data_IF_328573448207
#
_entry.id   IF_328573448207
#
_cell.length_a   1.000
_cell.length_b   1.000
_cell.length_c   1.000
_cell.angle_alpha   90.00
_cell.angle_beta   90.00
_cell.angle_gamma   90.00
#
_symmetry.space_group_name_H-M   'P 1'
#
loop_
_entity.id
_entity.type
_entity.pdbx_description
1 polymer ?
#
# COMPACT_ATOMS: atom_id res chain seq x y z
N UNK A 1 57.48 14.25 58.03
CA UNK A 1 56.13 15.17 57.77
C UNK A 1 55.96 15.56 56.55
N UNK A 2 55.22 14.37 56.41
CA UNK A 2 54.90 14.39 54.19
C UNK A 2 53.69 15.03 54.37
N UNK A 3 53.70 15.95 53.25
CA UNK A 3 52.78 16.96 52.94
C UNK A 3 51.54 16.41 51.88
N UNK A 4 50.30 15.80 52.07
CA UNK A 4 49.32 15.46 50.89
C UNK A 4 49.02 16.43 49.91
N UNK A 5 48.91 16.26 48.63
CA UNK A 5 48.30 17.73 47.60
C UNK A 5 46.56 17.12 48.07
N UNK A 6 46.32 18.79 47.86
CA UNK A 6 45.01 18.67 47.77
C UNK A 6 44.27 18.40 46.23
N UNK A 7 43.34 17.59 46.06
CA UNK A 7 42.34 17.16 44.70
C UNK A 7 41.41 17.70 45.47
N UNK A 8 40.98 19.01 44.81
CA UNK A 8 39.98 20.13 44.19
C UNK A 8 39.43 19.24 42.77
N UNK A 9 37.98 18.93 43.45
CA UNK A 9 36.84 18.15 42.18
C UNK A 9 36.56 19.18 41.53
N UNK A 10 36.66 19.17 40.39
CA UNK A 10 35.66 19.89 39.47
C UNK A 10 34.67 19.39 39.04
N UNK A 11 33.68 19.85 39.43
CA UNK A 11 32.06 19.16 39.33
C UNK A 11 31.61 19.74 37.64
N UNK A 12 31.96 19.68 36.56
CA UNK A 12 31.87 20.13 34.99
C UNK A 12 30.34 19.57 35.22
N UNK A 13 29.74 20.38 34.96
CA UNK A 13 28.46 20.88 34.26
C UNK A 13 28.46 20.18 33.48
N UNK A 14 27.80 19.27 33.18
CA UNK A 14 26.78 18.56 31.48
C UNK A 14 25.94 19.51 31.46
N UNK A 15 26.09 20.30 30.31
CA UNK A 15 24.60 20.83 29.60
C UNK A 15 23.67 19.90 29.10
N UNK A 16 22.68 19.98 30.14
CA UNK A 16 21.42 19.08 29.29
C UNK A 16 20.88 19.81 28.30
N UNK A 17 21.59 18.86 27.05
CA UNK A 17 20.86 18.91 25.52
C UNK A 17 19.64 18.74 25.90
N UNK A 18 18.53 19.77 25.64
CA UNK A 18 16.90 19.67 25.24
C UNK A 18 16.84 19.03 23.88
N UNK A 19 16.97 18.26 24.18
CA UNK A 19 16.85 17.55 22.43
C UNK A 19 15.15 18.28 21.99
N UNK A 20 15.65 18.66 21.00
CA UNK A 20 13.96 19.76 20.39
C UNK A 20 13.54 18.44 19.50
N UNK A 21 12.48 18.45 19.93
CA UNK A 21 12.12 17.10 19.58
C UNK A 21 11.27 17.36 17.45
N UNK A 22 12.24 17.10 16.49
CA UNK A 22 12.50 17.92 15.23
C UNK A 22 10.56 17.32 15.13
N UNK A 23 9.99 17.86 14.16
CA UNK A 23 8.47 18.21 14.24
C UNK A 23 8.41 17.20 12.61
N UNK A 24 7.92 16.20 12.63
CA UNK A 24 7.38 15.28 11.57
C UNK A 24 6.52 16.05 10.44
N UNK A 25 7.36 16.01 9.35
CA UNK A 25 6.93 16.50 8.03
C UNK A 25 5.65 15.81 7.86
N UNK A 26 4.90 17.05 7.48
CA UNK A 26 3.37 16.56 7.21
C UNK A 26 3.29 16.26 5.60
N UNK A 27 2.45 15.15 5.86
CA UNK A 27 1.94 14.08 4.87
C UNK A 27 1.86 14.96 3.32
N UNK A 28 1.06 16.29 3.49
CA UNK A 28 1.04 17.27 2.36
C UNK A 28 2.13 17.88 1.92
N UNK A 29 3.65 17.69 2.46
CA UNK A 29 4.73 17.72 2.02
C UNK A 29 5.19 16.72 1.72
N UNK A 30 4.64 15.43 1.07
CA UNK A 30 5.36 14.81 0.61
C UNK A 30 4.24 13.84 -0.23
N UNK A 31 4.14 14.51 -1.48
CA UNK A 31 2.89 14.32 -2.35
C UNK A 31 3.11 13.14 -2.98
N UNK A 32 4.40 12.16 -3.46
CA UNK A 32 4.11 10.85 -3.30
C UNK A 32 3.88 9.80 -1.93
N UNK A 33 3.86 10.53 -1.10
CA UNK A 33 3.05 9.61 0.24
C UNK A 33 1.95 9.58 0.11
N UNK A 34 0.97 11.02 -0.32
CA UNK A 34 -0.12 11.24 -0.25
C UNK A 34 -0.99 10.57 -1.28
N UNK A 35 -0.14 10.37 -2.29
CA UNK A 35 -0.88 9.85 -3.82
C UNK A 35 -0.99 8.20 -3.14
N UNK A 36 0.21 7.42 -2.33
CA UNK A 36 -0.10 5.97 -1.85
C UNK A 36 -1.27 6.24 -0.68
N UNK A 37 -1.29 6.98 0.37
CA UNK A 37 -2.65 7.46 0.84
C UNK A 37 -3.90 7.10 0.60
N UNK A 38 -4.27 8.25 -0.25
CA UNK A 38 -5.52 7.76 -1.72
C UNK A 38 -5.49 6.82 -1.99
N UNK A 39 -4.48 6.37 -2.77
CA UNK A 39 -5.00 4.64 -3.34
C UNK A 39 -5.57 3.67 -2.41
N UNK A 40 -4.70 3.78 -1.01
CA UNK A 40 -4.94 3.08 0.07
C UNK A 40 -6.12 2.61 0.29
N UNK A 41 -6.48 4.20 0.77
CA UNK A 41 -7.93 5.11 1.13
C UNK A 41 -8.98 4.21 0.11
N UNK A 42 -9.11 4.59 -1.36
CA UNK A 42 -9.91 4.00 -2.17
C UNK A 42 -10.09 2.64 -2.83
N UNK A 43 -8.82 2.09 -1.73
CA UNK A 43 -9.23 0.87 -2.57
C UNK A 43 -9.69 -0.47 -1.84
N UNK A 44 -9.64 0.52 -0.48
CA UNK A 44 -10.63 -0.54 0.49
C UNK A 44 -12.12 -0.76 0.48
N UNK A 45 -12.65 0.17 -0.10
CA UNK A 45 -14.20 0.19 -0.35
C UNK A 45 -14.57 -0.87 -1.88
N UNK A 46 -13.37 -0.11 -2.57
CA UNK A 46 -13.43 -0.66 -3.99
C UNK A 46 -13.42 -2.27 -3.43
N UNK A 47 -12.62 -3.00 -3.20
CA UNK A 47 -12.24 -4.21 -3.04
C UNK A 47 -13.68 -4.63 -2.27
N UNK A 48 -13.89 -3.97 -1.20
CA UNK A 48 -14.97 -4.75 -0.14
C UNK A 48 -16.87 -4.42 -0.92
N UNK A 49 -16.73 -3.54 -1.97
CA UNK A 49 -17.72 -3.65 -2.03
C UNK A 49 -17.93 -3.72 -3.73
N UNK A 50 -16.97 -3.78 -4.61
CA UNK A 50 -17.11 -4.41 -6.25
C UNK A 50 -16.56 -5.68 -6.23
N UNK A 51 -15.24 -5.67 -5.68
CA UNK A 51 -14.20 -7.02 -5.86
C UNK A 51 -14.94 -7.80 -5.22
N UNK A 52 -15.89 -7.83 -4.09
CA UNK A 52 -15.85 -9.11 -3.29
C UNK A 52 -17.27 -9.65 -3.83
N UNK A 53 -17.78 -8.33 -4.79
CA UNK A 53 -19.00 -9.63 -5.24
C UNK A 53 -19.01 -10.68 -6.12
N UNK A 54 -17.36 -10.59 -6.68
CA UNK A 54 -17.13 -12.08 -7.43
C UNK A 54 -16.63 -13.38 -6.70
N UNK A 55 -16.73 -12.74 -4.72
CA UNK A 55 -16.32 -14.29 -3.82
C UNK A 55 -17.75 -14.21 -2.69
N UNK A 56 -18.48 -13.44 -2.53
CA UNK A 56 -19.41 -13.02 -1.89
C UNK A 56 -21.01 -13.28 -2.54
N UNK A 57 -22.04 -13.84 -1.79
CA UNK A 57 -23.12 -13.64 -2.27
C UNK A 57 -23.92 -12.23 -2.71
N UNK A 58 -24.88 -12.08 -3.38
CA UNK A 58 -25.30 -10.51 -3.67
C UNK A 58 -25.97 -10.11 -2.83
N UNK A 59 -26.90 -10.45 -2.14
CA UNK A 59 -26.87 -10.05 -0.69
C UNK A 59 -26.57 -9.65 0.45
N UNK A 60 -25.34 -9.66 0.46
CA UNK A 60 -24.87 -8.84 0.95
C UNK A 60 -24.22 -7.33 0.29
N UNK A 61 -24.44 -7.06 -0.76
CA UNK A 61 -24.20 -5.65 -1.55
C UNK A 61 -25.36 -4.84 -1.36
N UNK A 62 -25.20 -3.47 -1.22
CA UNK A 62 -26.43 -2.69 -1.73
C UNK A 62 -26.56 -2.67 -2.98
N UNK A 63 -27.93 -2.33 -3.37
CA UNK A 63 -27.97 -2.06 -4.86
C UNK A 63 -26.78 -1.08 -5.42
N UNK A 64 -27.08 -0.06 -5.07
CA UNK A 64 -25.88 0.89 -5.22
C UNK A 64 -24.43 -0.01 -5.82
N UNK A 65 -24.04 -0.94 -5.45
CA UNK A 65 -22.80 -1.81 -5.56
C UNK A 65 -22.92 -2.54 -6.73
N UNK A 66 -24.07 -3.11 -7.09
CA UNK A 66 -24.61 -3.65 -8.08
C UNK A 66 -24.66 -3.03 -9.30
N UNK A 67 -25.25 -1.85 -9.17
CA UNK A 67 -25.44 -0.85 -10.55
C UNK A 67 -24.36 -0.33 -10.78
N UNK A 68 -22.66 -0.43 -10.15
CA UNK A 68 -21.78 0.25 -10.17
C UNK A 68 -21.08 -1.06 -10.97
N UNK A 69 -21.08 -2.23 -10.37
CA UNK A 69 -20.76 -2.66 -11.19
C UNK A 69 -21.49 -3.38 -12.67
N UNK A 70 -22.68 -3.37 -12.92
CA UNK A 70 -23.30 -3.33 -14.00
C UNK A 70 -23.01 -2.35 -14.99
N UNK A 71 -22.53 -1.71 -14.26
CA UNK A 71 -22.26 0.00 -15.33
C UNK A 71 -20.92 -0.02 -15.62
N UNK A 72 -19.90 -0.89 -14.89
CA UNK A 72 -18.60 -1.32 -15.41
C UNK A 72 -18.36 -2.63 -16.60
N UNK A 73 -19.62 -3.27 -16.53
CA UNK A 73 -19.57 -4.39 -17.16
C UNK A 73 -20.49 -4.02 -18.75
N UNK A 74 -20.98 -3.13 -18.75
CA UNK A 74 -21.54 -2.74 -19.69
C UNK A 74 -21.21 -1.73 -20.76
N UNK A 75 -20.38 -1.12 -19.99
CA UNK A 75 -19.48 0.12 -20.41
C UNK A 75 -18.17 -0.73 -20.99
N UNK A 76 -17.44 -1.57 -20.22
CA UNK A 76 -15.82 -1.63 -20.29
C UNK A 76 -16.19 -3.33 -20.97
N UNK A 77 -17.11 -4.23 -20.85
CA UNK A 77 -17.19 -5.89 -21.03
C UNK A 77 -15.85 -6.43 -20.39
N UNK A 78 -15.71 -6.78 -18.69
CA UNK A 78 -14.86 -6.61 -18.58
C UNK A 78 -15.24 -8.10 -17.91
N UNK A 79 -14.55 -9.46 -19.02
CA UNK A 79 -15.08 -10.38 -18.96
C UNK A 79 -14.27 -11.26 -17.53
N UNK A 80 -13.49 -10.38 -16.88
CA UNK A 80 -13.05 -11.10 -15.20
C UNK A 80 -14.20 -10.85 -14.25
N UNK A 81 -14.90 -9.75 -14.32
CA UNK A 81 -15.99 -9.22 -13.55
C UNK A 81 -17.07 -9.93 -14.18
N UNK A 82 -17.16 -10.06 -14.82
CA UNK A 82 -18.40 -10.85 -15.60
C UNK A 82 -18.74 -12.31 -15.04
N UNK A 83 -17.61 -13.02 -15.41
CA UNK A 83 -17.67 -14.28 -14.97
C UNK A 83 -16.81 -14.87 -13.82
N UNK A 84 -15.94 -14.28 -13.49
CA UNK A 84 -15.37 -14.29 -12.07
C UNK A 84 -14.92 -15.56 -11.88
N UNK A 85 -13.64 -15.82 -12.60
CA UNK A 85 -12.95 -17.17 -12.97
C UNK A 85 -12.73 -17.84 -11.43
N UNK A 86 -12.33 -18.94 -11.60
CA UNK A 86 -11.64 -19.54 -9.79
C UNK A 86 -10.70 -19.04 -9.68
N UNK A 87 -9.56 -18.82 -10.38
CA UNK A 87 -7.95 -18.14 -10.41
C UNK A 87 -8.30 -17.03 -9.58
N UNK A 88 -9.30 -16.15 -10.01
CA UNK A 88 -9.91 -14.58 -10.09
C UNK A 88 -10.06 -14.37 -8.37
N UNK A 89 -10.76 -15.47 -7.91
CA UNK A 89 -12.05 -15.17 -6.86
C UNK A 89 -10.79 -15.63 -5.97
N UNK A 90 -9.70 -16.69 -6.32
CA UNK A 90 -9.01 -17.03 -5.11
C UNK A 90 -7.81 -15.59 -5.13
N UNK A 91 -7.60 -15.07 -6.25
CA UNK A 91 -6.91 -13.38 -5.50
C UNK A 91 -7.49 -12.31 -5.21
N UNK A 92 -8.47 -12.30 -5.18
CA UNK A 92 -10.09 -11.72 -4.67
C UNK A 92 -9.90 -11.99 -3.04
N UNK A 93 -9.85 -13.28 -2.77
CA UNK A 93 -9.91 -13.75 -0.82
C UNK A 93 -8.23 -13.42 -0.53
N UNK A 94 -7.50 -13.50 -1.48
CA UNK A 94 -6.14 -12.94 -0.90
C UNK A 94 -5.97 -11.38 -0.59
N UNK A 95 -6.77 -10.22 -1.56
CA UNK A 95 -7.31 -9.26 -1.52
C UNK A 95 -7.58 -8.85 0.09
N UNK A 96 -9.22 -9.28 -0.11
CA UNK A 96 -10.15 -9.62 1.29
C UNK A 96 -8.86 -9.58 2.78
N UNK A 97 -8.42 -10.74 2.53
CA UNK A 97 -7.47 -11.42 3.92
C UNK A 97 -5.96 -10.62 3.98
N UNK A 98 -5.37 -10.19 3.15
CA UNK A 98 -4.06 -9.65 2.84
C UNK A 98 -3.77 -8.20 3.13
N UNK A 99 -4.46 -7.87 1.87
CA UNK A 99 -4.51 -6.56 0.96
C UNK A 99 -5.57 -5.07 2.18
N UNK A 100 -6.55 -5.76 2.50
CA UNK A 100 -7.40 -4.79 2.56
C UNK A 100 -6.53 -4.56 4.21
N UNK A 101 -6.25 -5.24 5.34
CA UNK A 101 -5.64 -5.10 6.42
C UNK A 101 -4.39 -4.40 6.66
N UNK A 102 -3.29 -4.84 5.26
CA UNK A 102 -2.34 -4.13 4.85
C UNK A 102 -2.61 -2.53 4.29
N UNK A 103 -3.72 -2.38 3.63
CA UNK A 103 -4.04 -0.82 3.75
C UNK A 103 -4.48 0.05 4.63
N UNK A 104 -5.30 -0.19 5.63
CA UNK A 104 -5.57 0.00 6.67
C UNK A 104 -4.42 0.50 7.77
N UNK A 105 -3.29 -0.73 7.72
CA UNK A 105 -2.32 -0.68 8.14
C UNK A 105 -1.05 0.32 7.76
N UNK A 106 -1.24 0.65 6.20
CA UNK A 106 -0.06 1.47 5.66
C UNK A 106 -0.97 2.81 5.51
N UNK A 107 -2.25 3.39 5.80
CA UNK A 107 -2.46 4.25 5.91
C UNK A 107 -2.13 5.03 7.04
N UNK A 108 -2.15 4.45 7.80
CA UNK A 108 -2.24 4.92 9.61
C UNK A 108 -0.76 5.03 9.39
N UNK A 109 0.33 4.20 9.15
CA UNK A 109 1.85 4.16 9.61
C UNK A 109 2.16 5.30 8.26
N UNK A 110 2.05 5.49 6.79
CA UNK A 110 2.41 6.79 5.99
C UNK A 110 1.83 7.75 6.70
N UNK A 111 0.87 8.54 7.29
CA UNK A 111 0.39 9.59 8.09
C UNK A 111 1.66 9.86 8.95
N UNK A 112 1.19 8.41 9.94
CA UNK A 112 2.55 8.88 10.99
C UNK A 112 3.92 8.54 11.02
N UNK A 113 4.39 8.52 9.73
CA UNK A 113 5.64 8.48 9.39
C UNK A 113 5.67 7.16 9.99
N UNK A 114 5.58 5.95 10.13
CA UNK A 114 6.37 5.04 10.63
C UNK A 114 6.99 3.75 9.83
N UNK A 115 7.92 4.02 9.85
CA UNK A 115 9.18 2.94 9.10
C UNK A 115 9.08 1.16 9.12
N UNK A 116 8.15 1.14 10.19
CA UNK A 116 7.93 -0.27 10.37
C UNK A 116 7.19 -0.96 9.13
N UNK A 117 6.23 0.12 8.64
CA UNK A 117 5.37 -0.44 7.24
C UNK A 117 6.47 -0.90 6.11
N UNK A 118 7.61 -0.86 6.05
CA UNK A 118 8.66 -0.61 4.81
C UNK A 118 8.67 -2.09 4.36
N UNK A 119 8.63 -3.12 5.30
CA UNK A 119 8.92 -4.58 4.69
C UNK A 119 7.24 -5.16 4.33
N UNK A 120 6.31 -5.02 5.27
CA UNK A 120 4.91 -4.93 4.40
C UNK A 120 4.26 -4.95 2.82
N UNK A 121 4.91 -3.29 2.43
CA UNK A 121 4.60 -2.42 1.53
C UNK A 121 5.78 -2.76 0.51
N UNK A 122 6.88 -3.47 0.60
CA UNK A 122 7.81 -3.82 -0.26
C UNK A 122 6.75 -5.61 -1.08
N UNK A 123 6.58 -6.08 0.32
CA UNK A 123 5.77 -7.44 0.08
C UNK A 123 4.40 -7.07 -0.54
N UNK A 124 3.45 -6.40 -0.54
CA UNK A 124 2.57 -5.82 -0.93
C UNK A 124 2.27 -5.78 -2.52
N UNK A 125 3.44 -4.81 -2.48
CA UNK A 125 4.58 -4.26 -4.04
C UNK A 125 4.36 -5.31 -4.86
N UNK A 126 5.42 -6.00 -4.37
CA UNK A 126 5.59 -7.24 -4.95
C UNK A 126 4.49 -8.47 -5.57
N UNK A 127 3.77 -8.71 -4.37
CA UNK A 127 2.69 -9.73 -4.68
C UNK A 127 1.75 -9.09 -5.41
N UNK A 128 1.43 -7.94 -5.67
CA UNK A 128 0.36 -6.86 -5.91
C UNK A 128 0.47 -7.29 -7.74
N UNK A 129 2.10 -7.02 -8.00
CA UNK A 129 2.40 -6.82 -9.30
C UNK A 129 2.63 -8.33 -9.97
N UNK A 130 2.33 -9.68 -8.92
CA UNK A 130 2.33 -10.44 -9.68
C UNK A 130 1.45 -10.99 -9.99
N UNK A 131 0.14 -11.02 -9.06
CA UNK A 131 -1.53 -10.95 -9.11
C UNK A 131 -1.76 -10.45 -10.53
N UNK A 132 -1.05 -8.88 -10.80
CA UNK A 132 -1.58 -8.93 -12.57
C UNK A 132 -1.19 -9.19 -13.44
N UNK A 133 -0.56 -10.22 -13.50
CA UNK A 133 -0.01 -10.84 -14.59
C UNK A 133 -0.62 -11.86 -15.34
N UNK A 134 -1.37 -12.42 -14.10
CA UNK A 134 -2.34 -13.57 -15.08
C UNK A 134 -4.03 -12.21 -15.19
N UNK A 135 -3.73 -11.08 -14.85
CA UNK A 135 -4.89 -10.83 -15.23
C UNK A 135 -4.97 -10.07 -16.53
N UNK A 136 -3.43 -9.42 -16.82
CA UNK A 136 -3.12 -8.53 -18.00
C UNK A 136 -2.99 -10.06 -18.92
N UNK A 137 -2.95 -11.13 -18.84
CA UNK A 137 -2.38 -11.74 -19.46
C UNK A 137 -4.05 -12.76 -19.82
N UNK A 138 -4.21 -12.55 -19.17
CA UNK A 138 -5.87 -13.32 -19.73
C UNK A 138 -6.68 -11.73 -20.58
N UNK A 139 -6.46 -11.00 -20.13
CA UNK A 139 -6.61 -10.20 -21.25
C UNK A 139 -6.40 -10.05 -23.15
N UNK A 140 -5.24 -10.60 -22.84
CA UNK A 140 -4.11 -10.52 -24.26
C UNK A 140 -4.49 -11.82 -24.83
N UNK A 141 -4.24 -12.59 -23.92
CA UNK A 141 -3.84 -14.09 -24.47
C UNK A 141 -5.38 -15.25 -24.70
N UNK A 142 -6.50 -14.21 -23.85
CA UNK A 142 -7.68 -15.23 -23.75
C UNK A 142 -8.54 -15.30 -25.15
N UNK A 143 -8.55 -16.36 -26.43
CA UNK A 143 -9.38 -15.84 -27.84
C UNK A 143 -10.91 -15.90 -27.07
N UNK A 144 -11.16 -16.55 -25.95
CA UNK A 144 -12.40 -16.27 -25.86
C UNK A 144 -13.59 -15.70 -25.60
N UNK A 145 -12.68 -14.31 -24.55
CA UNK A 145 -13.08 -13.23 -24.18
C UNK A 145 -13.58 -12.32 -25.56
N UNK A 146 -13.47 -12.48 -26.06
CA UNK A 146 -14.51 -11.76 -27.85
C UNK A 146 -14.53 -10.15 -27.94
N UNK A 147 -12.98 -9.87 -27.15
CA UNK A 147 -12.60 -8.62 -26.92
C UNK A 147 -12.27 -8.31 -28.65
N UNK A 148 -12.84 -6.63 -28.80
CA UNK A 148 -11.27 -5.93 -29.80
C UNK A 148 -10.41 -5.53 -29.05
N UNK A 149 -9.48 -5.05 -30.05
CA UNK A 149 -7.97 -4.55 -29.28
C UNK A 149 -7.97 -2.94 -29.04
N UNK A 150 -9.40 -2.63 -29.11
CA UNK A 150 -9.76 -0.97 -28.63
C UNK A 150 -10.45 -1.41 -27.30
N UNK A 151 -10.79 -2.52 -26.73
CA UNK A 151 -11.46 -2.73 -25.43
C UNK A 151 -10.42 -3.44 -24.44
N UNK A 152 -9.27 -4.33 -25.43
CA UNK A 152 -8.25 -5.07 -24.81
C UNK A 152 -7.56 -3.77 -23.87
N UNK A 153 -6.99 -3.04 -24.98
CA UNK A 153 -6.55 -1.76 -24.23
C UNK A 153 -7.14 -1.11 -23.19
N UNK A 154 -7.93 -0.73 -23.31
CA UNK A 154 -9.06 -0.21 -22.52
C UNK A 154 -9.10 -0.69 -20.93
N UNK A 155 -9.48 -1.98 -21.43
CA UNK A 155 -9.25 -2.68 -19.70
C UNK A 155 -7.81 -2.86 -19.42
N UNK A 156 -6.45 -2.94 -20.49
CA UNK A 156 -5.41 -2.72 -19.83
C UNK A 156 -4.97 -1.53 -19.09
N UNK A 157 -5.56 0.23 -19.60
CA UNK A 157 -5.93 1.19 -18.75
C UNK A 157 -6.58 1.21 -17.65
N UNK A 158 -7.39 0.34 -17.63
CA UNK A 158 -8.08 0.60 -16.27
C UNK A 158 -7.34 -0.36 -15.25
N UNK A 159 -6.58 -1.42 -15.52
CA UNK A 159 -5.64 -2.36 -14.58
C UNK A 159 -4.10 -1.70 -14.52
N UNK A 160 -4.02 -1.28 -15.50
CA UNK A 160 -2.44 -0.28 -15.26
C UNK A 160 -2.21 0.54 -13.53
N UNK A 161 -2.75 1.21 -13.72
CA UNK A 161 -3.04 1.91 -11.87
C UNK A 161 -2.27 0.81 -10.55
N UNK A 162 -3.33 -0.65 -11.07
CA UNK A 162 -3.05 -1.35 -9.95
C UNK A 162 -2.22 -2.65 -10.01
N UNK A 163 -1.16 -2.33 -10.78
CA UNK A 163 0.12 -2.75 -11.75
C UNK A 163 1.01 -1.40 -11.05
N UNK A 164 1.02 -0.45 -11.61
CA UNK A 164 2.01 1.05 -11.66
C UNK A 164 2.11 1.12 -9.82
N UNK A 165 1.02 1.03 -9.42
CA UNK A 165 1.40 1.97 -8.00
C UNK A 165 1.86 0.94 -6.77
N UNK A 166 1.38 -0.45 -6.73
CA UNK A 166 2.09 -1.42 -5.85
C UNK A 166 3.68 -1.22 -6.50
N UNK A 167 4.11 -1.58 -7.50
CA UNK A 167 5.49 -1.31 -7.96
C UNK A 167 5.89 0.17 -7.75
N UNK A 168 5.84 0.97 -7.74
CA UNK A 168 6.25 2.06 -7.69
C UNK A 168 6.22 2.20 -5.98
N UNK A 169 5.32 1.84 -5.22
CA UNK A 169 5.77 1.43 -3.62
C UNK A 169 6.76 0.90 -3.22
N UNK A 170 7.29 -0.70 -4.03
CA UNK A 170 8.07 -1.54 -3.70
C UNK A 170 9.37 -1.09 -4.49
N UNK A 171 9.30 -0.16 -5.36
CA UNK A 171 11.10 0.71 -5.54
C UNK A 171 11.03 1.68 -4.57
N UNK A 172 10.38 2.19 -3.73
CA UNK A 172 10.43 3.24 -3.15
C UNK A 172 10.81 2.48 -1.57
N UNK A 173 10.21 1.62 -0.97
CA UNK A 173 10.49 0.99 0.24
C UNK A 173 12.29 0.27 -0.36
N UNK A 174 12.47 -0.36 -1.36
CA UNK A 174 13.82 -0.77 -1.62
C UNK A 174 14.67 0.22 -1.74
N UNK A 175 14.60 1.54 -2.33
CA UNK A 175 15.26 2.28 -2.40
C UNK A 175 15.82 2.91 -0.51
N UNK A 176 15.29 2.78 0.17
CA UNK A 176 15.96 3.23 1.46
C UNK A 176 15.08 2.61 2.58
N UNK A 177 16.99 2.01 3.54
CA UNK A 177 16.14 1.45 4.97
C UNK A 177 15.43 2.32 6.09
N UNK A 178 14.87 3.26 5.75
CA UNK A 178 14.31 4.01 6.80
C UNK A 178 13.53 5.52 5.75
N UNK A 179 12.22 4.70 5.07
CA UNK A 179 11.79 5.53 3.85
C UNK A 179 10.84 6.95 4.96
N UNK A 180 10.55 7.22 5.47
CA UNK A 180 10.78 8.30 6.13
C UNK A 180 11.70 8.99 7.14
N UNK A 181 12.98 8.70 7.14
CA UNK A 181 14.01 9.13 7.74
C UNK A 181 14.10 8.38 9.40
N UNK A 182 15.50 8.66 9.49
CA UNK A 182 15.80 8.03 10.73
C UNK A 182 15.31 7.91 12.41
N UNK A 183 14.56 6.99 12.74
CA UNK A 183 14.28 6.91 14.16
C UNK A 183 15.32 6.78 15.31
N UNK A 184 15.67 7.90 16.07
CA UNK A 184 17.34 8.07 16.65
C UNK A 184 16.40 7.75 18.15
N UNK A 185 15.75 6.58 18.10
CA UNK A 185 15.25 6.59 19.78
C UNK A 185 15.86 4.94 19.60
N UNK A 186 16.54 4.34 18.33
CA UNK A 186 17.47 3.06 18.96
C UNK A 186 18.77 3.32 18.88
N UNK A 187 19.63 4.63 19.25
CA UNK A 187 21.62 4.94 19.27
C UNK A 187 21.29 4.84 21.11
N UNK A 188 20.69 4.97 21.85
CA UNK A 188 21.06 5.10 23.17
C UNK A 188 21.21 3.46 23.98
N UNK A 189 20.94 2.65 23.24
CA UNK A 189 21.19 1.01 24.20
C UNK A 189 22.53 -0.07 23.10
N UNK A 190 23.41 1.33 22.41
CA UNK A 190 25.00 0.60 22.36
C UNK A 190 25.81 1.36 23.25
#
# INVERSE_FOLDING_TARGET
MSSAPNRRWSIAAHPLSLGGKKKKVSIFQRPLDLVFVIFFVTHVPTTLFVDCQCILPAEYFPKACHDLLQFHLDNFKDPLMGTCPAWLRSIIWCELLLQVPFFLAATYAFVCSKNWIRLPALMYGIHTATTLVPILGSLWLNSDAKLSDVERLTLTGIYLPYLVMPLLLALKMLASKAPFGEDKSQNKNE
#
